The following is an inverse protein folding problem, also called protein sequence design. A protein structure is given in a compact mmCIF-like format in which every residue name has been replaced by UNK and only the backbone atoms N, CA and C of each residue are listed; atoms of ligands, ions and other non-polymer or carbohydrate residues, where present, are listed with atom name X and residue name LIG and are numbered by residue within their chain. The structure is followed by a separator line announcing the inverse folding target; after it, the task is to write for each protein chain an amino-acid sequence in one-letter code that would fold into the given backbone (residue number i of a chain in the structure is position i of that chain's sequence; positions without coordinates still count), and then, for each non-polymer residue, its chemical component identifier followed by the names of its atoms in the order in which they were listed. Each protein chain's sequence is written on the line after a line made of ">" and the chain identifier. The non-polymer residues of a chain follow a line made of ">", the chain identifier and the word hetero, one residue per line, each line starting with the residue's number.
data_IF_701423000136
#
_entry.id   IF_701423000136
#
_cell.length_a   1.000
_cell.length_b   1.000
_cell.length_c   1.000
_cell.angle_alpha   90.00
_cell.angle_beta   90.00
_cell.angle_gamma   90.00
#
_symmetry.space_group_name_H-M   'P 1'
#
loop_
_entity.id
_entity.type
_entity.pdbx_description
1 polymer ?
#
# COMPACT_ATOMS: atom_id res chain seq x y z
N UNK A 1 16.46 -4.14 -16.65
CA UNK A 1 15.44 -5.63 -17.14
C UNK A 1 16.24 -6.36 -17.18
N UNK A 2 17.76 -6.85 -17.24
CA UNK A 2 18.44 -7.77 -17.29
C UNK A 2 19.10 -8.40 -16.06
N UNK A 3 19.07 -7.51 -15.27
CA UNK A 3 19.68 -7.74 -13.57
C UNK A 3 18.09 -8.61 -13.06
N UNK A 4 16.83 -8.35 -13.19
CA UNK A 4 15.46 -9.25 -12.69
C UNK A 4 15.34 -10.41 -13.48
N UNK A 5 15.42 -10.57 -14.78
CA UNK A 5 15.43 -11.49 -15.89
C UNK A 5 15.30 -12.98 -15.52
N UNK A 6 16.33 -13.40 -14.47
CA UNK A 6 16.77 -14.77 -13.86
C UNK A 6 14.77 -14.90 -12.64
N UNK A 7 14.34 -14.21 -12.90
CA UNK A 7 13.33 -14.20 -11.98
C UNK A 7 12.10 -13.74 -12.50
N UNK A 8 11.97 -12.69 -12.69
CA UNK A 8 10.54 -12.07 -13.75
C UNK A 8 10.23 -12.82 -14.98
N UNK A 9 11.10 -13.61 -15.74
CA UNK A 9 10.95 -14.25 -16.77
C UNK A 9 10.31 -15.64 -16.35
N UNK A 10 10.31 -15.83 -15.60
CA UNK A 10 9.76 -17.61 -15.06
C UNK A 10 8.38 -17.25 -13.65
N UNK A 11 8.28 -16.35 -13.49
CA UNK A 11 7.21 -16.06 -12.61
C UNK A 11 6.90 -14.11 -12.43
N UNK A 12 5.70 -14.37 -12.40
CA UNK A 12 5.34 -13.20 -12.27
C UNK A 12 5.70 -11.79 -11.28
N UNK A 13 6.30 -11.02 -11.75
CA UNK A 13 7.23 -10.00 -11.15
C UNK A 13 6.53 -8.51 -10.49
N UNK A 14 5.66 -8.97 -9.93
CA UNK A 14 4.42 -7.42 -9.66
C UNK A 14 5.30 -5.88 -8.93
N UNK A 15 4.78 -5.16 -9.31
CA UNK A 15 5.75 -3.79 -8.99
C UNK A 15 4.00 -2.88 -8.54
N UNK A 16 4.77 -1.64 -7.84
CA UNK A 16 4.10 -0.64 -7.24
C UNK A 16 4.80 0.30 -7.54
N UNK A 17 4.02 1.36 -8.15
CA UNK A 17 5.36 2.62 -8.89
C UNK A 17 6.05 3.73 -7.01
N UNK A 18 7.09 3.75 -7.09
CA UNK A 18 7.00 5.08 -5.83
C UNK A 18 7.75 6.00 -6.87
N UNK A 19 8.48 6.86 -6.17
CA UNK A 19 8.82 8.40 -5.93
C UNK A 19 9.96 8.27 -7.37
N UNK A 20 10.32 7.73 -6.85
CA UNK A 20 12.11 7.41 -8.26
C UNK A 20 11.19 7.22 -9.58
N UNK A 21 9.90 6.75 -9.86
CA UNK A 21 9.20 6.51 -11.00
C UNK A 21 8.46 7.70 -11.50
N UNK A 22 8.41 8.64 -10.75
CA UNK A 22 7.81 9.74 -11.70
C UNK A 22 8.37 10.28 -12.82
N UNK A 23 9.73 10.24 -13.16
CA UNK A 23 10.47 11.08 -14.10
C UNK A 23 9.63 10.81 -15.27
N UNK A 24 9.34 11.82 -16.01
CA UNK A 24 8.65 12.20 -17.13
C UNK A 24 7.39 11.19 -17.15
N UNK A 25 6.81 11.72 -16.30
CA UNK A 25 5.44 11.13 -15.98
C UNK A 25 4.95 9.93 -15.88
N UNK A 26 5.58 9.43 -15.43
CA UNK A 26 6.01 8.19 -15.00
C UNK A 26 6.25 6.82 -16.38
N UNK A 27 6.96 7.36 -17.55
CA UNK A 27 6.47 6.79 -19.09
C UNK A 27 7.81 5.47 -18.58
N UNK A 28 8.70 5.67 -18.22
CA UNK A 28 9.30 4.79 -17.73
C UNK A 28 9.01 3.72 -17.29
N UNK A 29 8.13 3.81 -15.90
CA UNK A 29 7.50 2.50 -15.35
C UNK A 29 6.35 1.71 -16.23
N UNK A 30 5.72 2.70 -16.80
CA UNK A 30 4.56 2.60 -17.34
C UNK A 30 4.73 1.61 -18.93
N UNK A 31 5.83 1.84 -19.75
CA UNK A 31 5.66 1.46 -20.57
C UNK A 31 7.10 0.11 -20.60
N UNK A 32 7.36 -0.24 -19.61
CA UNK A 32 8.34 -1.64 -19.36
C UNK A 32 7.27 -2.12 -18.14
N UNK A 33 6.66 -2.08 -17.58
CA UNK A 33 5.69 -2.74 -16.11
C UNK A 33 4.08 -2.79 -16.76
N UNK A 34 4.01 -4.16 -17.16
CA UNK A 34 2.71 -4.69 -17.32
C UNK A 34 1.83 -4.53 -15.98
N UNK A 35 1.24 -4.32 -15.12
CA UNK A 35 0.27 -5.14 -14.12
C UNK A 35 -1.18 -5.28 -14.85
N UNK A 36 -1.77 -6.14 -13.40
CA UNK A 36 -3.28 -6.43 -14.21
C UNK A 36 -4.13 -4.98 -14.54
N UNK A 37 -4.88 -5.15 -15.08
CA UNK A 37 -5.85 -3.86 -15.64
C UNK A 37 -4.68 -3.26 -17.17
N UNK A 38 -3.18 -3.11 -16.75
CA UNK A 38 -2.57 -2.88 -18.47
C UNK A 38 -1.52 -2.16 -17.60
N UNK A 39 -0.88 -1.68 -19.49
CA UNK A 39 0.60 -0.79 -19.07
C UNK A 39 0.34 0.40 -18.04
N UNK A 40 -0.77 1.04 -17.86
CA UNK A 40 -1.09 2.14 -17.49
C UNK A 40 -1.58 2.00 -16.22
N UNK A 41 -1.81 0.97 -15.32
CA UNK A 41 -2.35 0.83 -14.62
C UNK A 41 -1.33 1.20 -13.04
N UNK A 42 -1.29 2.39 -12.44
CA UNK A 42 -0.41 3.00 -11.35
C UNK A 42 -1.28 2.24 -9.71
N UNK A 43 -2.46 1.49 -10.34
CA UNK A 43 -3.19 0.84 -9.01
C UNK A 43 -3.91 -0.62 -9.59
N UNK A 44 -3.76 -1.52 -8.70
CA UNK A 44 -4.57 -3.32 -9.41
C UNK A 44 -4.57 -3.96 -7.77
N UNK A 45 -5.82 -5.41 -8.23
CA UNK A 45 -5.66 -5.88 -7.29
C UNK A 45 -5.30 -7.72 -7.95
N UNK A 46 -5.44 -8.33 -7.35
CA UNK A 46 -5.60 -10.07 -7.91
C UNK A 46 -5.39 -10.53 -6.30
N UNK A 47 -5.92 -12.14 -6.99
CA UNK A 47 -6.36 -13.01 -6.34
C UNK A 47 -5.04 -13.66 -6.05
N UNK A 48 -4.45 -14.47 -5.04
CA UNK A 48 -3.41 -15.52 -5.53
C UNK A 48 -3.22 -16.96 -4.08
N UNK A 49 -4.24 -17.81 -4.54
CA UNK A 49 -4.54 -18.66 -3.18
C UNK A 49 -5.57 -18.38 -2.33
N UNK A 50 -5.03 -18.04 -1.08
CA UNK A 50 -5.64 -17.36 0.27
C UNK A 50 -5.70 -15.97 0.33
N UNK A 51 -4.85 -15.17 -0.27
CA UNK A 51 -4.15 -13.98 -0.51
C UNK A 51 -5.15 -13.00 -1.30
N UNK A 52 -5.99 -12.16 -0.95
CA UNK A 52 -6.26 -11.05 -1.75
C UNK A 52 -5.26 -9.78 -1.76
N UNK A 53 -4.59 -9.65 -3.26
CA UNK A 53 -3.35 -8.40 -3.00
C UNK A 53 -3.80 -7.47 -3.56
N UNK A 54 -3.56 -5.87 -3.06
CA UNK A 54 -3.89 -4.99 -3.66
C UNK A 54 -2.60 -3.74 -3.92
N UNK A 55 -2.49 -3.36 -4.95
CA UNK A 55 -1.20 -2.54 -5.04
C UNK A 55 -2.06 -1.23 -5.33
N UNK A 56 -1.56 -0.47 -4.68
CA UNK A 56 -1.74 1.07 -4.45
C UNK A 56 -0.66 1.88 -4.84
N UNK A 57 -0.78 3.05 -5.44
CA UNK A 57 0.43 4.31 -5.93
C UNK A 57 0.37 5.40 -4.69
N UNK A 58 0.95 5.49 -3.62
CA UNK A 58 1.05 6.86 -2.96
C UNK A 58 1.55 7.94 -3.61
N UNK A 59 2.10 7.29 -4.83
CA UNK A 59 2.31 8.47 -5.44
C UNK A 59 1.22 9.49 -6.03
N UNK A 60 0.10 9.32 -5.86
CA UNK A 60 -0.87 10.32 -6.46
C UNK A 60 -0.88 11.01 -5.49
N UNK A 61 -0.75 10.85 -3.79
CA UNK A 61 -1.00 12.25 -2.84
C UNK A 61 -0.04 13.21 -2.87
N UNK A 62 1.58 12.91 -3.40
CA UNK A 62 2.77 13.43 -3.12
C UNK A 62 2.84 14.34 -4.65
N UNK A 63 2.61 14.11 -5.89
CA UNK A 63 2.57 14.87 -6.95
C UNK A 63 1.07 15.41 -7.14
N UNK A 64 0.74 16.43 -6.69
CA UNK A 64 -0.68 17.04 -7.08
C UNK A 64 -0.56 18.06 -8.05
N UNK A 65 0.69 18.20 -9.06
CA UNK A 65 0.91 18.46 -10.17
C UNK A 65 0.14 18.01 -11.48
N UNK A 66 -0.06 16.30 -11.36
CA UNK A 66 -0.97 15.56 -12.04
C UNK A 66 -2.45 16.00 -11.20
N UNK A 67 -2.66 17.03 -10.39
CA UNK A 67 -4.18 17.31 -10.14
C UNK A 67 -4.97 16.29 -9.29
N UNK A 68 -6.41 16.21 -8.93
CA UNK A 68 -6.75 16.09 -7.74
C UNK A 68 -7.63 14.42 -8.53
N UNK A 69 -7.80 14.26 -9.81
CA UNK A 69 -8.35 13.19 -10.51
C UNK A 69 -7.86 11.81 -10.06
N UNK A 70 -6.69 11.79 -10.12
CA UNK A 70 -5.23 10.27 -9.50
C UNK A 70 -5.83 9.80 -8.08
N UNK A 71 -6.21 10.75 -7.68
CA UNK A 71 -6.21 10.66 -6.04
C UNK A 71 -8.04 9.61 -5.68
N UNK A 72 -8.75 10.55 -6.04
CA UNK A 72 -10.24 10.42 -6.32
C UNK A 72 -10.60 9.30 -6.85
N UNK A 73 -9.98 9.06 -7.94
CA UNK A 73 -9.98 7.40 -8.58
C UNK A 73 -9.26 6.14 -7.54
N UNK A 74 -8.20 6.51 -7.40
CA UNK A 74 -7.80 5.52 -6.90
C UNK A 74 -8.87 5.46 -5.60
N UNK A 75 -8.85 6.34 -4.91
CA UNK A 75 -9.43 6.22 -3.29
C UNK A 75 -10.74 5.66 -3.86
N UNK A 76 -11.89 5.94 -4.79
CA UNK A 76 -13.37 4.90 -5.45
C UNK A 76 -12.88 3.68 -5.57
N UNK A 77 -11.86 3.34 -6.33
CA UNK A 77 -11.57 2.30 -6.68
C UNK A 77 -10.92 1.49 -6.01
N UNK A 78 -10.32 1.88 -4.58
CA UNK A 78 -9.41 1.15 -3.22
C UNK A 78 -10.86 0.45 -2.46
N UNK A 79 -12.11 1.41 -2.79
CA UNK A 79 -12.67 1.47 -1.85
C UNK A 79 -14.06 0.17 -2.01
N UNK A 80 -13.93 0.01 -3.66
CA UNK A 80 -15.01 -0.92 -4.49
C UNK A 80 -14.07 -1.72 -4.21
N UNK A 81 -12.82 -2.00 -4.62
CA UNK A 81 -11.99 -3.33 -4.36
C UNK A 81 -12.10 -3.88 -3.17
N UNK A 82 -11.85 -2.84 -2.18
CA UNK A 82 -12.35 -3.69 -0.58
C UNK A 82 -13.86 -4.31 -0.24
N UNK A 83 -14.56 -3.26 -0.85
CA UNK A 83 -16.04 -4.01 -0.86
C UNK A 83 -16.09 -5.44 -1.72
N UNK A 84 -15.77 -5.62 -2.68
CA UNK A 84 -15.70 -6.92 -3.26
C UNK A 84 -14.98 -7.91 -2.23
N UNK A 85 -13.91 -7.85 -1.75
CA UNK A 85 -12.60 -8.71 -1.28
C UNK A 85 -13.26 -9.21 -0.23
N UNK A 86 -14.57 -8.04 0.77
CA UNK A 86 -15.38 -8.55 1.86
C UNK A 86 -16.56 -9.60 2.18
N UNK A 87 -16.83 -8.97 0.06
CA UNK A 87 -18.00 -9.97 -0.10
C UNK A 87 -17.68 -11.58 1.11
N UNK A 88 -18.80 -12.31 1.72
CA UNK A 88 -18.47 -13.61 2.17
C UNK A 88 -18.02 -14.55 1.46
N UNK A 89 -18.22 -14.92 0.26
CA UNK A 89 -17.72 -16.10 -0.77
C UNK A 89 -16.52 -15.45 -1.26
N UNK A 90 -15.85 -14.37 -1.31
CA UNK A 90 -14.33 -14.05 -1.62
C UNK A 90 -13.37 -13.78 -0.47
N UNK A 91 -14.12 -13.37 0.77
CA UNK A 91 -13.22 -13.68 2.18
C UNK A 91 -12.95 -15.09 2.92
N UNK A 92 -14.02 -15.76 2.41
CA UNK A 92 -13.32 -17.18 2.55
C UNK A 92 -12.48 -18.02 1.83
N UNK A 93 -12.81 -17.28 0.27
CA UNK A 93 -11.70 -18.06 -0.52
C UNK A 93 -10.14 -16.85 -0.29
N UNK A 94 -10.22 -16.27 0.17
CA UNK A 94 -9.24 -15.18 0.15
C UNK A 94 -9.21 -14.44 1.46
N UNK A 95 -9.37 -15.28 2.77
CA UNK A 95 -9.27 -14.40 4.24
C UNK A 95 -7.81 -13.99 4.03
N UNK A 96 -7.19 -13.06 3.53
CA UNK A 96 -5.40 -12.37 3.82
C UNK A 96 -5.99 -11.30 2.83
N UNK A 97 -6.43 -9.88 3.11
CA UNK A 97 -6.47 -9.15 2.45
C UNK A 97 -4.97 -8.22 3.03
N UNK A 98 -4.24 -8.08 1.46
CA UNK A 98 -2.89 -7.73 1.77
C UNK A 98 -2.84 -6.23 0.78
N UNK A 99 -2.34 -5.25 1.72
CA UNK A 99 -2.28 -3.47 0.88
C UNK A 99 -0.93 -3.34 0.98
N UNK A 100 -0.05 -3.30 -0.50
CA UNK A 100 1.13 -2.52 -0.91
C UNK A 100 1.27 -0.99 -1.71
N UNK A 101 1.75 -0.73 -0.74
CA UNK A 101 2.18 0.66 -1.39
C UNK A 101 3.63 1.41 -1.03
N UNK A 102 4.09 2.18 -1.98
CA UNK A 102 5.38 2.74 -1.48
C UNK A 102 6.36 3.94 -0.42
N UNK A 103 5.06 4.87 -0.26
CA UNK A 103 5.76 5.71 1.41
C UNK A 103 4.51 5.24 1.93
N UNK A 104 5.18 5.09 3.71
CA UNK A 104 4.70 4.28 4.77
C UNK A 104 3.61 4.90 5.12
N UNK A 105 2.46 4.67 6.34
CA UNK A 105 1.72 5.32 6.81
C UNK A 105 2.32 5.93 8.21
N UNK A 106 3.26 4.83 8.94
CA UNK A 106 4.07 4.91 10.03
C UNK A 106 5.58 4.50 9.72
N UNK A 107 6.20 4.86 10.47
CA UNK A 107 7.89 5.18 10.49
C UNK A 107 8.22 5.31 11.73
N UNK A 108 9.41 4.22 11.97
CA UNK A 108 10.13 5.20 12.90
C UNK A 108 11.71 6.11 12.76
N UNK A 109 11.48 6.44 11.99
CA UNK A 109 12.77 7.47 11.51
C UNK A 109 12.42 8.81 11.55
N UNK A 110 13.93 9.15 12.01
CA UNK A 110 14.24 11.06 12.04
C UNK A 110 15.14 11.65 10.99
N UNK A 111 15.11 10.68 9.63
CA UNK A 111 16.02 11.44 8.60
C UNK A 111 14.92 12.66 8.15
N UNK A 112 13.75 13.24 8.59
CA UNK A 112 13.66 14.62 7.80
C UNK A 112 12.95 14.46 6.57
N UNK A 113 12.37 13.04 5.93
CA UNK A 113 11.46 12.63 4.98
C UNK A 113 10.10 12.76 5.29
N UNK A 114 9.40 12.16 4.81
CA UNK A 114 8.17 11.75 4.78
C UNK A 114 7.16 11.08 6.19
N UNK A 115 8.72 10.60 6.82
CA UNK A 115 8.10 10.26 8.44
C UNK A 115 8.13 10.77 9.50
N UNK A 116 8.60 12.31 9.35
CA UNK A 116 9.06 13.16 10.25
C UNK A 116 7.90 13.82 10.91
N UNK A 117 6.63 13.61 10.43
CA UNK A 117 5.42 13.88 11.25
C UNK A 117 4.51 13.00 11.63
N UNK A 118 3.49 12.91 12.62
CA UNK A 118 2.48 12.18 12.76
C UNK A 118 1.45 11.86 11.69
N UNK A 119 1.30 12.70 10.88
CA UNK A 119 0.05 13.10 10.22
C UNK A 119 1.12 12.56 8.58
N UNK A 120 1.32 11.67 8.30
CA UNK A 120 1.92 11.05 6.98
C UNK A 120 0.82 11.16 6.14
N UNK A 121 0.97 11.77 4.70
CA UNK A 121 0.23 12.44 3.88
C UNK A 121 -0.63 10.57 3.23
N UNK A 122 0.26 9.84 3.44
CA UNK A 122 -0.71 8.42 2.88
C UNK A 122 -1.49 8.08 3.98
N UNK A 123 -1.35 8.63 5.46
CA UNK A 123 -2.52 8.19 6.22
C UNK A 123 -3.35 8.82 7.08
N UNK A 124 -3.18 10.17 6.60
CA UNK A 124 -4.42 11.30 7.11
C UNK A 124 -4.73 11.73 5.60
N UNK A 125 -4.66 11.66 4.56
CA UNK A 125 -4.83 11.84 3.10
C UNK A 125 -4.52 13.59 3.07
N UNK A 126 -5.75 14.19 2.02
CA UNK A 126 -4.74 15.91 1.68
C UNK A 126 -4.66 16.50 3.23
N UNK A 127 -3.28 17.61 3.27
CA UNK A 127 -3.52 18.38 4.48
C UNK A 127 -4.65 19.36 4.55
N UNK A 128 -4.52 19.78 5.64
CA UNK A 128 -5.58 20.55 6.30
C UNK A 128 -7.37 20.24 6.12
N UNK A 129 -7.26 19.11 4.87
CA UNK A 129 -9.00 19.02 4.69
C UNK A 129 -8.87 17.18 5.13
N UNK A 130 -8.05 16.88 5.55
CA UNK A 130 -8.22 14.82 5.69
C UNK A 130 -8.97 14.31 4.85
N UNK A 131 -9.04 14.92 3.51
CA UNK A 131 -9.74 14.08 2.72
C UNK A 131 -9.05 12.47 1.75
N UNK A 132 -9.53 11.39 1.56
CA UNK A 132 -9.11 10.55 1.31
C UNK A 132 -7.93 9.87 2.02
N UNK A 133 -7.52 9.99 2.91
CA UNK A 133 -6.63 9.13 3.86
C UNK A 133 -7.12 7.74 3.97
N UNK A 134 -5.83 6.93 3.89
CA UNK A 134 -6.13 5.52 3.77
C UNK A 134 -6.39 5.01 5.20
N UNK A 135 -5.95 5.56 5.93
CA UNK A 135 -6.15 4.74 7.22
C UNK A 135 -6.97 4.35 7.83
N UNK A 136 -8.22 5.12 7.40
CA UNK A 136 -9.59 4.57 8.19
C UNK A 136 -10.36 3.89 7.12
N UNK A 137 -9.76 4.17 5.94
CA UNK A 137 -10.41 2.83 4.70
C UNK A 137 -10.13 1.89 5.01
N UNK A 138 -8.51 1.44 5.30
CA UNK A 138 -7.84 -0.01 5.29
C UNK A 138 -8.54 -0.62 6.63
N UNK A 139 -8.44 0.47 7.25
CA UNK A 139 -9.01 -0.32 9.15
C UNK A 139 -10.74 -0.73 8.74
N UNK A 140 -11.41 0.01 8.49
CA UNK A 140 -13.27 -0.55 8.39
C UNK A 140 -13.14 -1.25 7.27
N UNK A 141 -12.77 -1.52 6.82
CA UNK A 141 -12.20 -2.85 5.38
C UNK A 141 -11.83 -4.36 6.03
N UNK A 142 -10.47 -4.08 7.24
CA UNK A 142 -10.23 -5.10 7.92
C UNK A 142 -8.94 -5.75 6.88
N UNK A 143 -8.51 -4.59 6.53
CA UNK A 143 -6.84 -5.35 5.78
C UNK A 143 -5.92 -6.04 7.19
N UNK A 144 -5.63 -6.92 6.62
CA UNK A 144 -4.74 -7.44 7.87
C UNK A 144 -3.05 -7.50 7.69
N UNK A 145 -2.38 -7.00 6.77
CA UNK A 145 -1.38 -6.55 6.58
C UNK A 145 -1.03 -5.52 5.32
N UNK A 146 -0.31 -4.39 5.80
CA UNK A 146 0.05 -3.43 4.61
C UNK A 146 1.22 -3.40 4.91
N UNK A 147 1.94 -3.25 3.63
CA UNK A 147 3.10 -3.35 2.90
C UNK A 147 4.19 -2.07 2.42
N UNK A 148 4.90 -1.63 3.39
CA UNK A 148 5.83 -0.22 2.18
C UNK A 148 6.79 -0.46 2.21
N UNK A 149 7.47 0.24 1.63
CA UNK A 149 8.99 0.40 1.54
C UNK A 149 9.55 2.46 1.60
N UNK A 150 10.05 2.85 0.88
CA UNK A 150 10.50 4.36 0.91
C UNK A 150 11.79 4.44 1.63
N UNK A 151 11.29 4.18 2.88
CA UNK A 151 12.32 4.04 4.09
C UNK A 151 13.01 2.91 3.99
N UNK A 152 14.68 3.10 3.84
CA UNK A 152 15.25 2.06 3.52
C UNK A 152 15.77 1.24 4.65
N UNK A 153 14.80 0.97 5.66
CA UNK A 153 14.73 -0.36 6.67
C UNK A 153 13.95 -1.59 6.62
N UNK A 154 14.33 -1.70 7.34
CA UNK A 154 13.05 -2.95 8.01
C UNK A 154 12.78 -2.69 9.24
N UNK A 155 11.35 -2.39 9.10
CA UNK A 155 10.66 -2.12 10.01
C UNK A 155 9.13 -3.34 10.24
N UNK A 156 8.80 -3.46 11.32
CA UNK A 156 7.46 -4.06 11.49
C UNK A 156 6.58 -3.25 12.85
N UNK A 157 5.29 -2.90 12.76
CA UNK A 157 4.86 -2.68 14.11
C UNK A 157 3.86 -3.39 14.65
N UNK A 158 3.80 -3.05 15.60
CA UNK A 158 2.51 -3.58 16.54
C UNK A 158 0.81 -3.43 15.22
N UNK A 159 -0.23 -4.02 15.46
CA UNK A 159 -1.15 -3.94 14.89
C UNK A 159 -1.54 -2.74 15.69
N UNK A 160 -1.83 -1.34 14.65
CA UNK A 160 -1.97 -0.08 15.52
C UNK A 160 -3.09 0.64 14.39
N UNK A 161 -3.51 1.44 15.27
CA UNK A 161 -4.68 2.18 14.39
C UNK A 161 -4.88 3.52 15.19
N UNK A 162 -4.61 4.71 14.28
CA UNK A 162 -4.24 5.99 14.92
C UNK A 162 -3.60 5.73 16.41
N UNK A 163 -2.46 5.62 16.33
CA UNK A 163 -1.22 5.38 16.84
C UNK A 163 -1.61 4.48 18.18
N UNK A 164 -2.89 3.79 17.97
CA UNK A 164 -2.84 2.89 19.18
C UNK A 164 -2.65 1.72 18.79
N UNK A 165 -2.79 0.64 20.21
CA UNK A 165 -2.24 -0.45 19.90
C UNK A 165 -3.07 -1.62 19.81
N UNK A 166 -3.49 -2.48 18.67
CA UNK A 166 -4.41 -3.27 19.21
C UNK A 166 -4.07 -4.38 18.86
N UNK A 167 -4.93 -5.41 20.10
CA UNK A 167 -4.86 -6.97 20.71
C UNK A 167 -3.31 -7.61 20.73
N UNK A 168 -2.05 -6.33 20.96
CA UNK A 168 -1.00 -6.73 21.39
C UNK A 168 -0.59 -7.21 22.11
N UNK A 169 -0.05 -8.50 22.29
CA UNK A 169 1.09 -9.65 23.24
C UNK A 169 2.43 -9.97 22.85
N UNK A 170 3.34 -9.76 23.98
CA UNK A 170 4.16 -9.98 23.28
C UNK A 170 4.67 -11.68 22.90
N UNK A 171 3.94 -12.52 23.57
CA UNK A 171 4.09 -13.58 22.81
C UNK A 171 3.25 -14.06 21.73
N UNK A 172 2.71 -13.86 21.33
CA UNK A 172 1.65 -13.18 20.43
C UNK A 172 1.13 -12.75 19.34
N UNK A 173 1.86 -11.51 18.93
CA UNK A 173 1.42 -9.97 18.64
C UNK A 173 0.14 -10.02 17.55
N UNK A 174 0.49 -11.15 16.78
CA UNK A 174 0.00 -10.98 15.39
C UNK A 174 -1.36 -12.13 14.98
N UNK A 175 -1.87 -12.62 16.39
CA UNK A 175 -3.37 -13.71 16.58
C UNK A 175 -4.05 -12.79 16.68
N UNK A 176 -5.46 -12.80 16.32
CA UNK A 176 -6.39 -11.64 15.91
C UNK A 176 -6.29 -10.30 16.21
N UNK A 177 -5.31 -9.69 15.45
CA UNK A 177 -4.20 -8.48 16.14
C UNK A 177 -5.54 -7.48 16.37
N UNK A 178 -6.74 -7.14 15.85
CA UNK A 178 -7.35 -6.30 16.32
C UNK A 178 -7.06 -4.96 15.43
N UNK A 179 -6.67 -4.86 14.20
CA UNK A 179 -5.95 -3.50 13.53
C UNK A 179 -4.83 -4.40 12.44
N UNK A 180 -4.96 -3.52 10.88
CA UNK A 180 -3.96 -3.81 10.11
C UNK A 180 -2.15 -4.29 10.96
N UNK A 181 -1.57 -4.94 10.68
CA UNK A 181 0.28 -5.08 10.62
C UNK A 181 0.81 -3.94 9.52
N UNK A 182 1.72 -2.86 9.99
CA UNK A 182 2.18 -2.06 8.68
C UNK A 182 3.99 -2.88 9.03
N UNK A 183 4.13 -3.37 7.56
CA UNK A 183 5.40 -3.53 7.36
C UNK A 183 6.35 -2.73 6.37
N UNK A 184 7.48 -2.17 6.79
CA UNK A 184 8.62 -1.63 5.56
C UNK A 184 9.12 -2.20 5.74
N UNK A 185 9.59 -2.53 4.00
CA UNK A 185 10.50 -3.39 3.42
C UNK A 185 11.85 -2.54 2.50
N UNK A 186 11.80 -1.53 2.62
CA UNK A 186 12.56 -0.43 1.59
C UNK A 186 13.74 -1.17 1.42
N UNK A 187 14.77 -1.68 1.97
CA UNK A 187 15.74 -1.84 2.27
C UNK A 187 16.74 -2.96 1.24
N UNK A 188 16.30 -3.24 0.26
CA UNK A 188 16.79 -4.23 -0.89
C UNK A 188 17.49 -3.29 -1.81
#
# INVERSE_FOLDING_TARGET
>A
MRQIETIAAYVPYMTCPGNHEERYNFSNYRERFSMPGGSESFMYSFDLGPLHIISISTEVYYFMNFGMKPIVFQYEWLEQDLIRANLPENREKHPWIIVMGHRPMYCSLTDKDDCTHHETITRVGIPFVHWFGLEELLYNYGVDVEIWAHEHIYQRLWPIYDYKVYNGSYEAPYVNPGAPIHIITGSA
#
